data_IF_185119790249
#
_entry.id   IF_185119790249
#
_cell.length_a   1.000
_cell.length_b   1.000
_cell.length_c   1.000
_cell.angle_alpha   90.00
_cell.angle_beta   90.00
_cell.angle_gamma   90.00
#
_symmetry.space_group_name_H-M   'P 1'
#
loop_
_entity.id
_entity.type
_entity.pdbx_description
1 polymer ?
#
# COMPACT_ATOMS: atom_id res chain seq x y z
N UNK A 1 20.06 -44.14 5.89
CA UNK A 1 18.45 -44.01 5.97
C UNK A 1 18.12 -42.46 6.46
N UNK A 2 18.05 -41.34 5.38
CA UNK A 2 17.43 -40.05 5.78
C UNK A 2 18.06 -39.01 6.65
N UNK A 3 18.57 -37.98 6.27
CA UNK A 3 18.54 -36.59 6.46
C UNK A 3 17.30 -36.17 6.83
N UNK A 4 17.53 -35.02 8.02
CA UNK A 4 16.37 -34.14 8.41
C UNK A 4 17.47 -33.02 8.84
N UNK A 5 17.69 -32.08 7.92
CA UNK A 5 17.46 -30.79 8.32
C UNK A 5 16.68 -29.71 8.80
N UNK A 6 16.47 -29.47 9.68
CA UNK A 6 15.64 -28.50 10.38
C UNK A 6 15.39 -27.31 9.27
N UNK A 7 14.25 -27.22 8.63
CA UNK A 7 14.23 -26.20 7.52
C UNK A 7 13.77 -24.73 8.34
N UNK A 8 14.49 -23.60 8.07
CA UNK A 8 14.68 -22.32 8.66
C UNK A 8 13.24 -21.86 9.15
N UNK A 9 12.75 -21.38 10.23
CA UNK A 9 11.69 -20.56 10.44
C UNK A 9 11.51 -19.31 9.74
N UNK A 10 11.23 -19.36 8.40
CA UNK A 10 10.77 -18.46 7.99
C UNK A 10 9.60 -18.16 8.65
N UNK A 11 9.57 -17.02 9.55
CA UNK A 11 8.05 -16.47 9.94
C UNK A 11 7.17 -16.17 9.01
N UNK A 12 5.77 -16.41 9.34
CA UNK A 12 4.64 -16.18 8.45
C UNK A 12 4.37 -14.93 8.33
N UNK A 13 5.06 -14.12 7.60
CA UNK A 13 4.32 -13.08 6.87
C UNK A 13 3.08 -13.19 7.67
N UNK A 14 2.92 -12.25 8.71
CA UNK A 14 1.26 -12.59 8.96
C UNK A 14 0.25 -11.76 7.93
N UNK A 15 -0.33 -13.23 7.41
CA UNK A 15 -1.84 -12.69 6.57
C UNK A 15 -2.23 -11.44 6.79
N UNK A 16 -1.90 -9.91 6.43
CA UNK A 16 -1.93 -8.80 6.72
C UNK A 16 -2.96 -8.36 5.80
N UNK A 17 -4.01 -8.77 6.40
CA UNK A 17 -5.46 -8.31 6.05
C UNK A 17 -5.33 -6.74 5.98
N UNK A 18 -5.17 -6.45 4.70
CA UNK A 18 -4.96 -4.97 4.77
C UNK A 18 -6.83 -4.68 4.58
N UNK A 19 -7.19 -3.66 5.79
CA UNK A 19 -7.98 -2.95 6.25
C UNK A 19 -8.77 -2.56 4.58
N UNK A 20 -8.12 -2.15 4.10
CA UNK A 20 -8.88 -1.00 3.15
C UNK A 20 -7.52 -1.69 1.03
N UNK A 21 -8.10 -2.83 1.07
CA UNK A 21 -7.57 -3.48 -0.12
C UNK A 21 -7.47 -2.68 -1.26
N UNK A 22 -8.58 -1.92 -1.98
CA UNK A 22 -8.56 -1.29 -2.86
C UNK A 22 -6.92 -0.31 -2.74
N UNK A 23 -6.94 0.46 -2.00
CA UNK A 23 -6.38 1.48 -2.40
C UNK A 23 -4.69 1.29 -1.84
N UNK A 24 -4.73 -0.03 -0.59
CA UNK A 24 -3.65 -0.27 0.17
C UNK A 24 -2.65 -1.09 -1.24
N UNK A 25 -2.99 -2.37 -1.67
CA UNK A 25 -2.25 -2.76 -2.79
C UNK A 25 -1.81 -1.96 -3.87
N UNK A 26 -2.53 -0.60 -4.45
CA UNK A 26 -1.86 0.14 -5.04
C UNK A 26 -0.66 0.98 -4.54
N UNK A 27 -0.57 1.04 -3.19
CA UNK A 27 0.23 1.68 -2.42
C UNK A 27 1.49 0.72 -1.99
N UNK A 28 1.34 -0.31 -1.73
CA UNK A 28 2.12 -1.16 -1.71
C UNK A 28 3.14 -1.55 -2.53
N UNK A 29 2.24 -1.40 -3.88
CA UNK A 29 3.18 -1.76 -5.37
C UNK A 29 3.55 -0.53 -5.29
N UNK A 30 3.68 0.58 -5.25
CA UNK A 30 4.35 1.71 -5.58
C UNK A 30 5.21 1.93 -4.76
N UNK A 31 5.43 1.01 -3.57
CA UNK A 31 6.35 1.17 -2.78
C UNK A 31 7.93 0.29 -3.06
N UNK A 32 6.98 -1.00 -3.11
CA UNK A 32 7.75 -2.19 -3.84
C UNK A 32 8.48 -1.80 -5.23
N UNK A 33 8.05 -0.49 -6.06
CA UNK A 33 8.66 -0.44 -6.97
C UNK A 33 9.71 0.42 -7.02
N UNK A 34 10.98 -0.33 -7.62
CA UNK A 34 12.27 -0.32 -7.77
C UNK A 34 12.49 0.91 -8.97
N UNK A 35 11.93 0.70 -10.09
CA UNK A 35 11.96 1.25 -11.26
C UNK A 35 11.67 3.14 -11.17
N UNK A 36 12.27 3.67 -11.15
CA UNK A 36 11.95 5.30 -11.25
C UNK A 36 11.04 5.31 -12.66
N UNK A 37 10.88 4.95 -13.79
CA UNK A 37 10.65 5.32 -15.19
C UNK A 37 8.73 4.39 -15.11
N UNK A 38 8.80 3.66 -14.25
CA UNK A 38 7.13 2.97 -13.93
C UNK A 38 6.95 3.59 -12.29
N UNK A 39 7.32 3.94 -11.72
CA UNK A 39 7.28 4.34 -10.18
C UNK A 39 6.55 5.43 -10.77
N UNK A 40 7.00 6.73 -11.72
CA UNK A 40 6.14 7.72 -11.72
C UNK A 40 4.11 7.62 -12.01
N UNK A 41 4.37 6.59 -13.00
CA UNK A 41 2.62 5.57 -13.70
C UNK A 41 2.18 5.35 -12.34
N UNK A 42 3.11 4.29 -11.52
CA UNK A 42 2.32 3.92 -9.97
C UNK A 42 1.96 4.58 -9.06
N UNK A 43 2.65 5.54 -9.13
CA UNK A 43 2.30 6.88 -7.81
C UNK A 43 1.09 7.65 -8.64
N UNK A 44 0.87 8.09 -10.13
CA UNK A 44 -0.57 8.92 -10.47
C UNK A 44 -1.45 7.79 -10.75
N UNK A 45 -1.63 6.37 -10.96
CA UNK A 45 -2.60 5.47 -10.64
C UNK A 45 -3.15 5.36 -9.06
N UNK A 46 -2.29 5.26 -8.50
CA UNK A 46 -2.50 5.58 -6.93
C UNK A 46 -3.04 6.72 -6.48
N UNK A 47 -2.61 7.69 -6.64
CA UNK A 47 -3.22 9.02 -6.73
C UNK A 47 -4.39 9.27 -6.96
N UNK A 48 -4.99 8.12 -8.21
CA UNK A 48 -6.01 8.59 -9.02
C UNK A 48 -6.86 7.60 -8.05
N UNK A 49 -6.81 6.56 -7.54
CA UNK A 49 -7.36 5.72 -6.59
C UNK A 49 -7.76 6.24 -5.23
N UNK A 50 -6.52 6.75 -4.96
CA UNK A 50 -6.92 7.89 -3.38
C UNK A 50 -7.72 8.59 -3.72
N UNK A 51 -7.91 9.28 -4.83
CA UNK A 51 -8.76 10.69 -4.62
C UNK A 51 -9.73 10.39 -5.06
N UNK A 52 -10.28 9.37 -5.66
CA UNK A 52 -11.51 8.96 -6.05
C UNK A 52 -11.91 7.99 -4.37
N UNK A 53 -11.27 7.49 -3.66
CA UNK A 53 -11.60 6.78 -2.16
C UNK A 53 -11.81 8.07 -1.59
N UNK A 54 -11.49 9.20 -1.19
CA UNK A 54 -11.79 10.24 -0.52
C UNK A 54 -12.85 11.07 -0.78
N UNK A 55 -13.23 10.97 -1.95
CA UNK A 55 -14.56 11.83 -2.65
C UNK A 55 -15.16 10.96 -1.95
N UNK A 56 -15.61 9.26 -2.14
CA UNK A 56 -16.68 8.54 -1.65
C UNK A 56 -16.61 8.76 0.07
N UNK A 57 -15.66 8.93 0.96
CA UNK A 57 -15.15 9.02 2.04
C UNK A 57 -15.99 10.64 2.45
N UNK A 58 -16.02 11.03 1.41
CA UNK A 58 -16.51 12.98 1.69
C UNK A 58 -18.03 12.80 1.82
N UNK A 59 -18.59 11.15 1.60
CA UNK A 59 -20.25 10.99 1.40
C UNK A 59 -20.77 10.08 2.58
N UNK A 60 -19.32 9.51 3.22
CA UNK A 60 -19.50 8.57 4.09
C UNK A 60 -18.82 9.19 5.58
N UNK A 61 -20.01 9.49 6.86
CA UNK A 61 -19.37 9.91 8.09
C UNK A 61 -18.39 9.61 8.80
N UNK A 62 -18.48 8.25 8.86
CA UNK A 62 -17.88 7.41 9.81
C UNK A 62 -16.43 6.88 9.90
N UNK A 63 -16.05 7.07 8.46
CA UNK A 63 -14.44 6.51 8.28
C UNK A 63 -13.34 7.24 8.62
N UNK A 64 -12.91 7.90 9.67
CA UNK A 64 -12.12 8.93 9.91
C UNK A 64 -10.94 8.18 9.82
N UNK A 65 -10.93 6.80 10.49
CA UNK A 65 -9.67 6.22 10.13
C UNK A 65 -9.09 6.08 8.52
N UNK A 66 -9.94 5.98 8.18
CA UNK A 66 -9.35 5.59 6.66
C UNK A 66 -8.86 6.81 5.77
N UNK A 67 -9.55 8.25 6.67
CA UNK A 67 -8.93 9.52 6.17
C UNK A 67 -7.77 9.59 6.66
N UNK A 68 -7.29 9.16 7.95
CA UNK A 68 -5.90 9.59 8.40
C UNK A 68 -4.93 8.34 7.49
N UNK A 69 -5.42 7.13 7.36
CA UNK A 69 -4.66 6.10 6.48
C UNK A 69 -4.55 6.96 5.19
N UNK A 70 -5.13 7.32 4.18
CA UNK A 70 -5.18 8.07 3.31
C UNK A 70 -3.90 9.02 3.05
N UNK A 71 -4.46 9.97 4.05
CA UNK A 71 -3.69 11.50 4.22
C UNK A 71 -2.08 10.73 4.59
N UNK A 72 -1.42 9.77 5.18
CA UNK A 72 -0.47 9.32 5.61
C UNK A 72 -0.02 8.58 4.17
N UNK A 73 -0.55 8.04 3.92
CA UNK A 73 -0.34 7.39 2.37
C UNK A 73 0.09 8.42 1.36
N UNK A 74 -0.48 9.46 1.36
CA UNK A 74 -0.03 10.44 0.74
C UNK A 74 0.84 11.61 0.74
N UNK A 75 1.54 11.19 2.28
CA UNK A 75 2.49 12.15 2.50
C UNK A 75 3.62 11.27 1.89
N UNK A 76 3.55 9.93 2.37
CA UNK A 76 4.68 8.93 1.46
C UNK A 76 5.01 9.23 0.54
N UNK A 77 4.05 9.28 -0.07
CA UNK A 77 4.41 9.40 -1.98
C UNK A 77 4.43 10.51 -2.29
N UNK A 78 4.36 11.92 -1.72
CA UNK A 78 5.21 12.84 -1.82
C UNK A 78 6.97 13.02 -1.89
N UNK A 79 7.50 12.29 -0.91
CA UNK A 79 8.34 12.11 -0.69
C UNK A 79 8.58 11.08 -1.80
N UNK A 80 8.44 9.63 -2.09
CA UNK A 80 8.42 8.54 -2.93
C UNK A 80 9.18 9.91 -4.81
N UNK A 81 7.84 10.47 -4.77
CA UNK A 81 8.44 11.36 -5.62
C UNK A 81 9.49 12.00 -5.63
N UNK A 82 9.90 11.95 -4.95
CA UNK A 82 11.52 13.63 -4.82
C UNK A 82 12.46 12.45 -4.85
N UNK A 83 12.54 11.60 -5.18
CA UNK A 83 13.82 10.50 -5.48
C UNK A 83 14.30 10.45 -6.69
#
# INVERSE_FOLDING_TARGET
MKCGAKTGKGTPVSDTTLKYPLWQNHYLQAMAETHPELLKGKISALEQVVSLRLKQLAITTDDYEEQIALAAALKSLKVLKQQ
#
